data_IF_303219797572
#
_entry.id   IF_303219797572
#
_cell.length_a   1.000
_cell.length_b   1.000
_cell.length_c   1.000
_cell.angle_alpha   90.00
_cell.angle_beta   90.00
_cell.angle_gamma   90.00
#
_symmetry.space_group_name_H-M   'P 1'
#
loop_
_entity.id
_entity.type
_entity.pdbx_description
1 polymer ?
#
# COMPACT_ATOMS: atom_id res chain seq x y z
N UNK A 1 -11.93 -20.15 -13.48
CA UNK A 1 -10.34 -20.13 -14.58
C UNK A 1 -9.81 -20.09 -13.92
N UNK A 2 -8.79 -20.97 -14.74
CA UNK A 2 -7.50 -21.79 -14.17
C UNK A 2 -6.80 -20.94 -14.64
N UNK A 3 -5.55 -20.31 -13.25
CA UNK A 3 -4.52 -19.56 -12.97
C UNK A 3 -2.90 -20.03 -13.30
N UNK A 4 -3.36 -20.34 -14.73
CA UNK A 4 -1.23 -21.31 -15.16
C UNK A 4 -0.43 -20.06 -15.09
N UNK A 5 -0.11 -19.09 -14.13
CA UNK A 5 0.90 -18.32 -13.63
C UNK A 5 2.28 -19.13 -13.74
N UNK A 6 3.15 -18.02 -14.77
CA UNK A 6 4.44 -18.46 -14.74
C UNK A 6 4.92 -18.14 -13.52
N UNK A 7 5.79 -19.40 -13.61
CA UNK A 7 7.52 -19.10 -12.43
C UNK A 7 7.87 -17.62 -12.67
N UNK A 8 7.70 -16.63 -11.36
CA UNK A 8 7.96 -15.48 -11.27
C UNK A 8 7.37 -14.09 -12.00
N UNK A 9 5.89 -14.45 -11.89
CA UNK A 9 4.98 -14.05 -11.84
C UNK A 9 3.97 -13.88 -11.02
N UNK A 10 4.50 -14.86 -9.80
CA UNK A 10 3.44 -14.60 -8.20
C UNK A 10 4.54 -14.53 -7.22
N UNK A 11 4.52 -13.80 -6.09
CA UNK A 11 5.22 -13.93 -4.86
C UNK A 11 4.43 -14.31 -3.73
N UNK A 12 4.52 -14.87 -2.69
CA UNK A 12 4.41 -14.95 -1.19
C UNK A 12 4.94 -13.89 -0.49
N UNK A 13 4.30 -13.10 0.50
CA UNK A 13 4.38 -11.67 1.44
C UNK A 13 4.25 -12.42 2.79
N UNK A 14 5.41 -12.54 3.44
CA UNK A 14 5.37 -13.03 5.10
C UNK A 14 4.25 -14.09 5.37
N UNK A 15 5.28 -14.83 4.60
CA UNK A 15 4.81 -16.54 4.41
C UNK A 15 5.10 -17.33 5.80
N UNK A 16 4.15 -17.65 6.67
CA UNK A 16 3.90 -18.39 7.61
C UNK A 16 3.60 -17.36 8.65
N UNK A 17 3.44 -15.96 8.43
CA UNK A 17 2.57 -14.72 9.64
C UNK A 17 1.40 -14.29 9.22
N UNK A 18 0.72 -14.02 10.72
CA UNK A 18 -1.00 -13.71 10.24
C UNK A 18 -1.28 -13.15 8.73
N UNK A 19 -0.36 -12.56 8.37
CA UNK A 19 -0.47 -11.51 7.51
C UNK A 19 -0.27 -11.85 5.95
N UNK A 20 -0.33 -13.02 5.87
CA UNK A 20 -0.06 -13.96 4.55
C UNK A 20 -0.23 -12.76 3.11
N UNK A 21 0.48 -12.94 2.38
CA UNK A 21 -0.50 -12.09 1.07
C UNK A 21 0.05 -12.89 0.12
N UNK A 22 -0.45 -13.38 -1.29
CA UNK A 22 0.20 -13.45 -2.30
C UNK A 22 -0.27 -11.84 -3.19
N UNK A 23 1.08 -12.04 -4.06
CA UNK A 23 1.45 -10.71 -4.78
C UNK A 23 1.74 -10.82 -6.11
N UNK A 24 0.66 -10.37 -7.05
CA UNK A 24 1.37 -10.55 -8.74
C UNK A 24 1.57 -9.51 -9.04
N UNK A 25 2.18 -9.51 -10.48
CA UNK A 25 2.68 -8.38 -11.10
C UNK A 25 2.21 -8.15 -12.49
N UNK A 26 1.89 -6.50 -12.79
CA UNK A 26 1.19 -6.29 -13.63
C UNK A 26 1.75 -4.72 -14.28
N UNK A 27 1.55 -4.78 -15.59
CA UNK A 27 1.89 -3.95 -16.35
C UNK A 27 1.16 -2.98 -17.13
N UNK A 28 0.87 -1.45 -16.67
CA UNK A 28 -0.30 -0.70 -17.31
C UNK A 28 0.24 -0.31 -18.95
N UNK A 29 -0.93 -0.74 -19.62
CA UNK A 29 -1.05 -0.39 -20.86
C UNK A 29 -1.66 0.69 -21.51
N UNK A 30 -1.15 1.55 -22.19
CA UNK A 30 -1.63 2.66 -22.96
C UNK A 30 -3.13 2.66 -23.54
N UNK A 31 -3.25 1.21 -24.72
CA UNK A 31 -4.52 1.13 -25.45
C UNK A 31 -5.64 0.52 -24.43
N UNK A 32 -5.13 -0.33 -23.44
CA UNK A 32 -6.36 -0.74 -22.44
C UNK A 32 -6.89 0.47 -21.62
N UNK A 33 -6.25 1.36 -21.24
CA UNK A 33 -6.21 2.57 -20.21
C UNK A 33 -7.37 3.43 -21.05
N UNK A 34 -7.00 3.65 -22.42
CA UNK A 34 -8.09 4.54 -23.27
C UNK A 34 -9.35 3.90 -23.47
N UNK A 35 -9.46 2.85 -23.74
CA UNK A 35 -10.24 1.49 -24.22
C UNK A 35 -11.27 2.08 -22.42
N UNK A 36 -10.70 1.68 -21.57
CA UNK A 36 -11.55 2.20 -20.26
C UNK A 36 -12.15 3.01 -19.48
N UNK A 37 -11.38 4.12 -20.55
CA UNK A 37 -11.97 5.55 -20.27
C UNK A 37 -12.94 5.56 -21.38
N UNK A 38 -12.79 5.25 -22.76
CA UNK A 38 -14.14 5.37 -23.55
C UNK A 38 -15.08 4.34 -22.79
N UNK A 39 -14.69 3.51 -22.12
CA UNK A 39 -16.28 2.78 -21.61
C UNK A 39 -17.12 3.47 -20.67
N UNK A 40 -15.62 4.16 -20.31
CA UNK A 40 -16.48 4.78 -18.94
C UNK A 40 -17.10 5.89 -19.16
N UNK A 41 -16.91 6.89 -20.37
CA UNK A 41 -17.90 7.92 -21.33
C UNK A 41 -19.36 7.40 -21.47
N UNK A 42 -18.93 5.83 -22.51
CA UNK A 42 -20.16 5.42 -22.77
C UNK A 42 -21.34 5.21 -21.78
N UNK A 43 -20.37 4.38 -20.52
CA UNK A 43 -21.32 3.63 -19.31
C UNK A 43 -21.84 4.89 -18.19
N UNK A 44 -21.57 6.01 -18.75
CA UNK A 44 -22.08 6.90 -18.17
C UNK A 44 -21.53 7.07 -16.71
N UNK A 45 -20.51 6.63 -16.21
CA UNK A 45 -19.65 6.20 -15.14
C UNK A 45 -20.17 5.05 -14.06
N UNK A 46 -20.94 4.38 -14.47
CA UNK A 46 -21.14 2.72 -13.91
C UNK A 46 -19.43 1.84 -14.00
N UNK A 47 -19.11 2.08 -15.33
CA UNK A 47 -17.49 0.95 -15.58
C UNK A 47 -16.31 1.59 -14.38
N UNK A 48 -16.29 2.77 -14.04
CA UNK A 48 -15.42 3.08 -12.89
C UNK A 48 -15.98 2.66 -11.31
N UNK A 49 -17.66 2.78 -11.17
CA UNK A 49 -17.87 1.99 -9.96
C UNK A 49 -17.75 0.63 -9.80
N UNK A 50 -18.08 -0.27 -10.78
CA UNK A 50 -17.38 -1.02 -10.77
C UNK A 50 -16.03 -1.69 -10.23
N UNK A 51 -15.12 -0.75 -11.11
CA UNK A 51 -13.78 -0.95 -10.95
C UNK A 51 -13.40 -0.32 -9.11
N UNK A 52 -14.17 0.32 -8.73
CA UNK A 52 -14.12 0.91 -7.52
C UNK A 52 -14.04 -0.21 -6.56
N UNK A 53 -15.26 -0.93 -6.27
CA UNK A 53 -15.72 -2.34 -5.91
C UNK A 53 -15.41 -3.03 -5.93
N UNK A 54 -14.30 -3.94 -7.51
CA UNK A 54 -14.22 -5.04 -7.78
C UNK A 54 -12.50 -4.18 -8.19
N UNK A 55 -11.36 -3.98 -7.51
CA UNK A 55 -9.64 -4.02 -7.54
C UNK A 55 -9.09 -4.16 -8.49
N UNK A 56 -9.76 -5.94 -8.35
CA UNK A 56 -8.77 -7.23 -9.42
C UNK A 56 -9.42 -6.54 -11.02
N UNK A 57 -10.48 -6.43 -11.01
CA UNK A 57 -11.33 -5.75 -12.43
C UNK A 57 -10.57 -4.70 -13.02
N UNK A 58 -10.65 -3.36 -12.32
CA UNK A 58 -9.53 -2.20 -12.09
C UNK A 58 -8.43 -2.97 -12.94
N UNK A 59 -7.85 -3.94 -12.54
CA UNK A 59 -5.91 -3.84 -12.88
C UNK A 59 -6.41 -4.93 -14.25
N UNK A 60 -7.15 -6.00 -14.02
CA UNK A 60 -7.27 -7.00 -14.88
C UNK A 60 -7.53 -6.08 -16.58
N UNK A 61 -8.57 -5.04 -16.34
CA UNK A 61 -9.04 -4.07 -17.52
C UNK A 61 -7.69 -3.45 -17.97
N UNK A 62 -6.85 -3.08 -17.25
CA UNK A 62 -6.17 -1.34 -17.73
C UNK A 62 -4.67 -2.29 -17.67
N UNK A 63 -4.14 -3.44 -17.17
CA UNK A 63 -3.08 -4.32 -17.67
C UNK A 63 -2.71 -5.46 -17.83
N UNK A 64 -1.58 -5.50 -18.08
CA UNK A 64 -0.94 -7.30 -18.72
C UNK A 64 -0.44 -7.82 -17.37
N UNK A 65 -0.70 -9.05 -17.57
CA UNK A 65 0.47 -9.43 -16.31
C UNK A 65 1.75 -9.58 -16.82
N UNK A 66 2.34 -9.44 -16.05
CA UNK A 66 4.12 -9.72 -15.91
C UNK A 66 5.34 -9.93 -15.08
N UNK A 67 5.85 -10.06 -15.61
CA UNK A 67 6.92 -10.64 -13.98
C UNK A 67 6.98 -9.19 -13.10
N UNK A 68 7.57 -10.17 -11.57
CA UNK A 68 7.49 -9.26 -10.49
C UNK A 68 8.14 -8.30 -10.68
N UNK A 69 9.80 -8.42 -11.54
CA UNK A 69 10.57 -7.31 -11.91
C UNK A 69 10.02 -6.20 -12.55
N UNK A 70 9.62 -6.42 -13.56
CA UNK A 70 8.81 -5.63 -14.93
C UNK A 70 7.76 -4.49 -14.01
N UNK A 71 7.28 -4.91 -13.09
CA UNK A 71 5.50 -4.87 -12.61
C UNK A 71 5.96 -3.12 -12.27
N UNK A 72 4.44 -2.00 -12.96
CA UNK A 72 4.72 -1.43 -12.38
C UNK A 72 3.38 -0.82 -11.70
N UNK A 73 2.83 -2.16 -11.13
CA UNK A 73 1.58 -2.23 -10.29
C UNK A 73 1.55 -3.51 -10.28
N UNK A 74 1.31 -4.06 -9.01
CA UNK A 74 1.28 -4.94 -7.95
C UNK A 74 -0.29 -5.46 -7.31
N UNK A 75 -0.58 -6.56 -7.65
CA UNK A 75 -1.81 -7.00 -7.40
C UNK A 75 -1.86 -7.81 -6.09
N UNK A 76 -2.35 -7.27 -4.54
CA UNK A 76 -2.08 -8.30 -3.63
C UNK A 76 -3.65 -9.15 -3.18
N UNK A 77 -3.44 -10.42 -2.96
CA UNK A 77 -4.50 -10.76 -2.64
C UNK A 77 -4.32 -11.73 -1.18
N UNK A 78 -4.70 -11.29 -0.25
CA UNK A 78 -5.16 -12.21 1.19
C UNK A 78 -5.95 -13.75 0.74
N UNK A 79 -4.81 -14.56 1.88
CA UNK A 79 -4.80 -15.62 1.72
C UNK A 79 -6.06 -16.17 2.68
N UNK A 80 -6.41 -15.53 3.79
CA UNK A 80 -7.80 -15.57 4.38
C UNK A 80 -9.26 -15.86 3.22
N UNK A 81 -9.86 -16.45 4.01
CA UNK A 81 -11.02 -17.26 3.37
C UNK A 81 -11.69 -15.97 2.73
N UNK A 82 -11.40 -14.65 2.98
CA UNK A 82 -12.17 -13.78 2.23
C UNK A 82 -11.49 -13.72 0.69
N UNK A 83 -10.42 -14.03 0.65
CA UNK A 83 -9.08 -13.93 -0.61
C UNK A 83 -9.87 -11.95 -1.05
N UNK A 84 -9.05 -11.17 -0.06
CA UNK A 84 -9.64 -9.86 -0.41
C UNK A 84 -8.89 -9.44 -1.45
N UNK A 85 -8.69 -8.41 -2.42
CA UNK A 85 -8.14 -8.13 -3.96
C UNK A 85 -7.80 -6.09 -3.34
N UNK A 86 -6.46 -6.32 -3.57
CA UNK A 86 -6.10 -4.66 -3.01
C UNK A 86 -4.76 -4.41 -4.81
N UNK A 87 -4.95 -3.63 -4.50
CA UNK A 87 -3.75 -3.11 -5.87
C UNK A 87 -2.69 -2.00 -5.13
N UNK A 88 -1.43 -1.72 -5.64
CA UNK A 88 -0.71 -0.83 -5.30
C UNK A 88 0.38 -0.73 -6.14
N UNK A 89 0.60 0.13 -5.83
CA UNK A 89 1.45 1.44 -7.15
C UNK A 89 3.41 1.10 -6.74
N UNK A 90 4.25 0.59 -7.53
CA UNK A 90 5.47 0.42 -7.35
C UNK A 90 6.01 1.72 -7.22
N UNK A 91 6.52 2.04 -6.42
CA UNK A 91 7.51 3.46 -6.06
C UNK A 91 9.18 3.09 -6.73
N UNK A 92 9.49 4.52 -6.67
CA UNK A 92 11.24 4.18 -7.32
C UNK A 92 11.41 5.51 -6.15
N UNK A 93 12.46 4.90 -5.21
CA UNK A 93 13.23 5.73 -4.25
C UNK A 93 15.06 5.94 -5.05
N UNK A 94 15.33 7.29 -4.89
CA UNK A 94 16.63 7.54 -5.28
C UNK A 94 17.46 7.63 -4.78
N UNK A 95 18.43 6.97 -4.68
CA UNK A 95 19.49 7.59 -3.53
C UNK A 95 20.34 8.88 -3.92
N UNK A 96 20.41 8.92 -5.28
CA UNK A 96 21.07 10.26 -6.27
C UNK A 96 20.68 11.66 -4.97
N UNK A 97 19.89 11.28 -4.28
CA UNK A 97 19.59 12.63 -3.32
C UNK A 97 20.22 12.82 -2.16
N UNK A 98 21.27 11.68 -1.90
CA UNK A 98 21.99 11.64 -0.86
C UNK A 98 23.47 11.85 -1.57
N UNK A 99 23.89 11.72 -3.12
CA UNK A 99 24.72 11.86 -3.57
C UNK A 99 25.34 13.29 -3.34
N UNK A 100 24.85 14.55 -3.01
CA UNK A 100 24.92 15.40 -3.04
C UNK A 100 25.62 15.55 -1.68
N UNK A 101 24.91 15.41 -0.75
CA UNK A 101 25.54 15.29 0.44
C UNK A 101 26.79 14.48 1.04
N UNK A 102 27.00 13.23 0.77
CA UNK A 102 27.11 12.24 0.97
C UNK A 102 28.81 11.85 -0.15
N UNK A 103 28.68 12.36 -1.37
CA UNK A 103 29.39 11.49 -2.34
C UNK A 103 29.62 9.87 -2.57
N UNK A 104 27.99 9.81 -2.39
CA UNK A 104 27.79 8.36 -2.55
C UNK A 104 28.06 7.47 -3.66
N UNK A 105 29.07 7.25 -4.49
CA UNK A 105 29.33 6.75 -5.67
C UNK A 105 29.07 5.04 -5.79
N UNK A 106 28.56 3.97 -7.06
CA UNK A 106 28.33 2.89 -6.66
C UNK A 106 28.97 1.93 -6.04
N UNK A 107 30.12 2.41 -5.97
CA UNK A 107 31.62 1.55 -5.48
C UNK A 107 31.70 1.60 -4.17
N UNK A 108 30.97 2.52 -3.30
CA UNK A 108 30.68 3.03 -1.92
C UNK A 108 31.11 1.99 -1.09
N UNK A 109 31.81 1.23 -0.41
CA UNK A 109 32.01 0.64 0.37
C UNK A 109 30.87 -0.11 1.58
N UNK A 110 29.97 0.62 2.02
CA UNK A 110 28.52 0.89 2.52
C UNK A 110 27.45 -0.23 1.57
N UNK A 111 27.53 0.40 0.28
CA UNK A 111 26.43 -0.02 -0.65
C UNK A 111 27.32 -2.17 -1.00
N UNK A 112 28.12 -1.96 -1.12
CA UNK A 112 29.19 -3.44 -1.73
C UNK A 112 29.18 -4.15 -0.58
N UNK A 113 28.87 -4.29 0.76
CA UNK A 113 28.15 -5.34 1.60
C UNK A 113 26.95 -5.67 1.05
N UNK A 114 27.28 -6.56 0.30
CA UNK A 114 25.95 -7.97 0.28
C UNK A 114 25.16 -8.61 1.03
N UNK A 115 25.76 -8.61 2.45
CA UNK A 115 25.05 -8.98 3.79
C UNK A 115 23.74 -8.53 3.69
N UNK A 116 23.68 -7.33 3.57
CA UNK A 116 22.16 -5.85 4.03
C UNK A 116 21.52 -6.28 2.93
N UNK A 117 20.08 -6.23 3.05
CA UNK A 117 18.87 -6.49 2.53
C UNK A 117 18.96 -4.97 1.48
N UNK A 118 19.03 -3.72 2.17
CA UNK A 118 19.06 -2.78 1.84
C UNK A 118 20.30 -3.13 0.49
N UNK A 119 21.16 -2.91 1.02
CA UNK A 119 22.15 -2.97 -0.43
C UNK A 119 21.82 -4.17 -1.71
N UNK A 120 21.38 -5.35 -1.26
CA UNK A 120 21.24 -5.88 -2.36
C UNK A 120 19.64 -5.73 -3.17
N UNK A 121 19.14 -4.38 -2.86
CA UNK A 121 17.91 -3.83 -3.52
C UNK A 121 18.28 -2.75 -4.43
N UNK A 122 19.79 -1.82 -4.05
CA UNK A 122 19.96 -0.46 -4.85
C UNK A 122 20.26 -1.10 -5.97
N UNK A 123 20.21 -0.89 -7.33
CA UNK A 123 20.28 -1.20 -8.57
C UNK A 123 21.63 0.03 -9.34
N UNK A 124 22.49 -0.52 -9.56
CA UNK A 124 23.38 0.27 -9.80
C UNK A 124 23.33 -0.06 -11.46
N UNK A 125 23.54 0.73 -11.99
CA UNK A 125 24.59 2.24 -12.41
C UNK A 125 23.31 3.57 -11.40
N UNK A 126 22.38 3.33 -11.61
CA UNK A 126 21.11 4.59 -11.20
C UNK A 126 20.81 4.82 -9.91
N UNK A 127 21.70 4.06 -8.57
CA UNK A 127 21.06 4.27 -7.07
C UNK A 127 20.02 4.62 -7.19
N UNK A 128 19.12 3.46 -7.50
CA UNK A 128 17.69 3.23 -7.23
C UNK A 128 17.13 2.23 -6.91
N UNK A 129 16.52 2.64 -5.38
CA UNK A 129 15.30 1.20 -5.04
C UNK A 129 13.83 0.98 -5.24
N UNK A 130 13.47 -0.11 -5.93
CA UNK A 130 12.26 -0.30 -6.10
C UNK A 130 11.54 -0.84 -5.00
N UNK A 131 10.37 -0.06 -4.37
CA UNK A 131 9.61 -0.32 -3.49
C UNK A 131 8.15 -0.47 -3.59
N UNK A 132 7.25 -1.09 -2.64
CA UNK A 132 6.02 -1.38 -2.12
C UNK A 132 5.56 -0.80 -0.57
N UNK A 133 3.97 -0.51 -0.58
CA UNK A 133 3.46 -0.33 0.41
C UNK A 133 2.93 -0.72 0.98
N UNK A 134 2.76 -1.27 1.63
CA UNK A 134 1.35 -2.35 2.03
C UNK A 134 1.10 -2.51 3.45
N UNK A 135 -0.42 -2.30 3.75
CA UNK A 135 -0.66 -1.92 5.34
C UNK A 135 0.20 -1.15 6.00
N UNK A 136 0.75 -0.25 5.80
CA UNK A 136 1.82 0.73 5.88
C UNK A 136 3.31 0.47 6.28
N UNK A 137 3.38 -0.84 5.79
CA UNK A 137 4.98 -1.21 5.93
C UNK A 137 5.22 -1.42 4.44
N UNK A 138 6.75 -1.18 4.60
CA UNK A 138 7.74 -0.78 3.08
C UNK A 138 8.21 -2.35 2.98
N UNK A 139 7.98 -2.60 1.41
CA UNK A 139 8.64 -4.18 1.25
C UNK A 139 9.49 -3.11 -0.37
N UNK A 140 10.90 -4.28 -0.04
CA UNK A 140 11.76 -3.27 -1.36
C UNK A 140 11.88 -4.71 -2.23
N UNK A 141 12.24 -4.91 -3.45
CA UNK A 141 12.81 -5.09 -4.27
C UNK A 141 14.20 -6.13 -4.30
N UNK A 142 14.34 -7.22 -3.99
CA UNK A 142 15.73 -7.83 -3.58
C UNK A 142 16.23 -8.11 -4.99
N UNK A 143 17.28 -7.46 -5.46
CA UNK A 143 17.46 -7.84 -6.95
C UNK A 143 17.94 -9.14 -7.16
N UNK A 144 19.07 -10.05 -6.41
CA UNK A 144 19.32 -11.87 -6.46
C UNK A 144 18.31 -12.67 -6.14
N UNK A 145 17.42 -12.52 -5.26
CA UNK A 145 16.23 -13.22 -5.08
C UNK A 145 15.67 -13.19 -5.98
N UNK A 146 15.11 -12.15 -6.61
CA UNK A 146 14.06 -11.29 -7.32
C UNK A 146 12.60 -11.60 -6.76
N UNK A 147 12.32 -11.15 -5.50
CA UNK A 147 11.30 -11.04 -4.29
C UNK A 147 11.28 -9.59 -3.84
N UNK A 148 10.27 -9.41 -3.36
CA UNK A 148 9.64 -8.34 -2.51
C UNK A 148 10.03 -8.52 -0.97
N UNK A 149 11.38 -7.98 -0.21
CA UNK A 149 11.38 -8.34 1.42
C UNK A 149 10.53 -7.37 2.12
N UNK A 150 10.61 -7.27 3.04
CA UNK A 150 10.45 -6.51 4.47
C UNK A 150 11.41 -5.65 5.18
N UNK A 151 11.28 -4.84 4.84
CA UNK A 151 12.32 -3.67 5.57
C UNK A 151 11.86 -3.21 7.22
N UNK A 152 12.86 -3.17 7.94
CA UNK A 152 12.50 -2.10 8.89
C UNK A 152 12.06 -3.06 10.44
N UNK A 153 12.23 -4.67 9.93
CA UNK A 153 12.30 -5.62 11.09
C UNK A 153 13.85 -5.46 11.50
N UNK A 154 14.29 -6.32 12.27
CA UNK A 154 15.47 -6.69 12.77
C UNK A 154 15.24 -8.28 12.16
N UNK A 155 16.64 -8.21 11.39
CA UNK A 155 16.72 -9.61 10.17
C UNK A 155 16.45 -11.09 11.31
N UNK A 156 15.03 -11.52 10.96
CA UNK A 156 15.30 -12.54 12.00
C UNK A 156 16.15 -13.87 11.59
N UNK A 157 16.69 -14.39 10.47
CA UNK A 157 17.67 -15.05 10.54
C UNK A 157 19.26 -14.65 10.70
N UNK A 158 19.41 -13.50 11.24
CA UNK A 158 20.42 -12.67 11.96
C UNK A 158 20.63 -13.31 13.63
N UNK A 159 21.56 -14.41 13.67
CA UNK A 159 22.23 -14.59 15.31
C UNK A 159 22.34 -13.45 15.80
N UNK A 160 21.89 -13.81 17.11
CA UNK A 160 22.18 -12.65 18.20
C UNK A 160 23.64 -12.29 18.27
N UNK A 161 24.46 -13.29 17.94
CA UNK A 161 25.73 -12.76 18.47
C UNK A 161 26.33 -12.08 16.70
N UNK A 162 25.82 -12.54 15.39
CA UNK A 162 26.00 -11.68 14.11
C UNK A 162 25.53 -10.20 14.51
N UNK A 163 24.61 -10.04 15.19
CA UNK A 163 23.46 -8.40 15.12
C UNK A 163 24.86 -7.88 16.26
N UNK A 164 25.54 -8.50 17.28
CA UNK A 164 26.16 -7.73 18.28
C UNK A 164 26.93 -7.47 17.21
N UNK A 165 27.73 -8.22 17.12
CA UNK A 165 28.90 -7.96 15.94
C UNK A 165 29.01 -6.71 15.17
N UNK A 166 28.43 -7.35 14.04
CA UNK A 166 27.70 -6.30 12.62
C UNK A 166 27.39 -4.92 13.27
N UNK A 167 26.52 -4.73 14.29
CA UNK A 167 25.75 -3.43 15.19
C UNK A 167 26.17 -2.53 16.19
N UNK A 168 26.91 -3.92 17.08
CA UNK A 168 27.50 -3.32 18.73
C UNK A 168 27.87 -2.57 18.31
N UNK A 169 29.00 -1.34 17.69
CA UNK A 169 29.57 -0.22 17.68
C UNK A 169 28.50 0.79 16.90
N UNK A 170 26.94 0.47 17.10
CA UNK A 170 26.41 1.77 16.06
C UNK A 170 25.99 1.57 14.85
N UNK A 171 25.49 2.10 14.18
CA UNK A 171 25.02 2.85 12.81
C UNK A 171 26.12 3.74 12.76
N UNK A 172 26.90 4.32 11.21
CA UNK A 172 27.40 5.55 10.94
C UNK A 172 26.17 6.28 10.11
N UNK A 173 26.87 7.81 10.48
CA UNK A 173 25.65 8.81 9.85
C UNK A 173 25.29 8.42 8.31
N UNK A 174 26.18 7.56 7.48
CA UNK A 174 26.11 7.64 5.86
C UNK A 174 24.54 6.60 5.68
N UNK A 175 25.26 5.27 6.80
CA UNK A 175 24.07 4.43 7.10
C UNK A 175 22.82 4.65 7.45
N UNK A 176 22.58 5.41 8.77
CA UNK A 176 21.84 6.12 8.87
C UNK A 176 20.63 6.61 7.77
N UNK A 177 21.71 7.49 7.42
CA UNK A 177 20.50 8.43 6.29
C UNK A 177 20.22 7.60 5.22
N UNK A 178 21.18 6.36 4.05
CA UNK A 178 20.12 5.15 3.46
C UNK A 178 19.29 4.79 4.04
N UNK A 179 19.29 4.18 5.35
CA UNK A 179 18.13 3.13 6.07
C UNK A 179 17.06 4.55 6.38
N UNK A 180 17.01 5.75 6.65
CA UNK A 180 15.99 6.46 7.10
C UNK A 180 15.44 6.87 5.40
N UNK A 181 16.26 7.04 4.36
CA UNK A 181 15.75 7.13 3.24
C UNK A 181 14.77 5.79 2.60
N UNK A 182 15.50 4.75 2.74
CA UNK A 182 14.46 3.34 2.35
C UNK A 182 13.42 3.58 3.32
N UNK A 183 13.30 3.06 4.75
CA UNK A 183 12.57 2.75 6.01
C UNK A 183 11.35 3.55 6.14
N UNK A 184 12.22 5.14 5.70
CA UNK A 184 11.25 5.90 6.06
C UNK A 184 11.46 7.19 7.62
N UNK A 185 10.36 7.25 8.51
CA UNK A 185 11.06 7.90 9.85
C UNK A 185 10.30 7.00 10.77
N UNK A 186 10.67 6.89 11.51
CA UNK A 186 10.25 5.96 12.67
C UNK A 186 9.36 6.26 13.72
N UNK A 187 7.93 7.18 13.04
CA UNK A 187 6.83 7.61 13.42
C UNK A 187 5.49 6.34 13.61
N UNK A 188 4.90 6.68 14.01
CA UNK A 188 3.29 6.11 13.91
C UNK A 188 2.72 7.38 13.67
N UNK A 189 2.40 7.34 12.41
CA UNK A 189 1.46 8.74 12.02
C UNK A 189 0.12 8.05 11.16
N UNK A 190 -0.93 8.05 12.20
CA UNK A 190 -2.17 7.66 11.70
C UNK A 190 -3.07 8.74 10.80
N UNK A 191 -2.78 9.20 9.56
CA UNK A 191 -3.32 10.46 9.44
C UNK A 191 -5.53 9.83 9.49
N UNK A 192 -5.72 11.24 9.38
CA UNK A 192 -7.53 11.63 9.90
C UNK A 192 -7.99 11.41 9.10
N UNK A 193 -8.66 10.76 8.21
CA UNK A 193 -9.09 10.31 7.04
C UNK A 193 -11.00 11.92 7.36
N UNK A 194 -10.60 12.64 5.98
CA UNK A 194 -11.70 13.60 6.20
C UNK A 194 -12.86 13.26 5.94
N UNK A 195 -14.03 14.09 6.25
CA UNK A 195 -15.69 14.13 6.37
C UNK A 195 -16.12 13.44 4.82
N UNK A 196 -15.53 14.74 4.17
CA UNK A 196 -15.90 14.45 2.79
C UNK A 196 -15.47 13.09 1.64
N UNK A 197 -14.41 12.58 2.20
CA UNK A 197 -13.65 10.97 1.51
C UNK A 197 -14.71 10.50 2.38
N UNK A 198 -15.02 10.13 3.86
CA UNK A 198 -15.76 9.25 4.54
C UNK A 198 -16.97 9.09 3.35
N UNK A 199 -17.81 10.44 3.02
CA UNK A 199 -19.21 10.83 2.72
C UNK A 199 -18.92 10.08 1.46
N UNK A 200 -18.20 10.40 0.64
CA UNK A 200 -17.99 9.78 -0.58
C UNK A 200 -17.68 8.02 -0.81
N UNK A 201 -17.18 7.61 0.47
CA UNK A 201 -17.04 6.26 0.66
C UNK A 201 -18.15 5.48 0.97
N UNK A 202 -18.95 6.39 1.53
CA UNK A 202 -20.39 5.94 2.11
C UNK A 202 -21.28 5.25 0.94
N UNK A 203 -21.44 7.22 0.28
CA UNK A 203 -22.67 7.15 -1.10
C UNK A 203 -22.33 6.32 -2.38
N UNK A 204 -21.30 5.99 -2.20
CA UNK A 204 -20.72 4.74 -3.20
C UNK A 204 -20.89 3.40 -2.87
N UNK A 205 -20.79 3.18 -1.65
CA UNK A 205 -21.92 2.25 -0.72
C UNK A 205 -23.12 1.22 -1.71
N UNK A 206 -22.81 -0.18 -2.52
CA UNK A 206 -23.63 -0.48 -2.88
C UNK A 206 -25.03 -0.43 -2.92
N UNK A 207 -25.55 -0.62 -1.34
CA UNK A 207 -26.66 -0.17 -0.87
C UNK A 207 -27.11 1.37 -1.16
N UNK A 208 -26.71 2.30 -0.78
CA UNK A 208 -27.29 3.79 -1.21
C UNK A 208 -27.46 3.74 -2.93
N UNK A 209 -26.68 3.38 -3.22
CA UNK A 209 -26.61 2.97 -5.05
C UNK A 209 -28.15 2.32 -5.33
N UNK A 210 -28.20 1.45 -4.73
CA UNK A 210 -29.22 0.76 -5.15
C UNK A 210 -30.62 1.31 -4.88
N UNK A 211 -30.41 2.44 -3.24
CA UNK A 211 -31.41 3.04 -2.91
C UNK A 211 -32.13 4.23 -3.70
N UNK A 212 -30.91 5.05 -4.55
CA UNK A 212 -31.19 6.02 -5.27
C UNK A 212 -31.99 5.64 -6.92
N UNK A 213 -31.77 4.08 -7.08
CA UNK A 213 -32.50 3.67 -8.30
C UNK A 213 -33.92 3.10 -7.57
N UNK A 214 -34.06 3.05 -6.37
CA UNK A 214 -35.39 2.73 -6.01
C UNK A 214 -36.13 3.86 -5.91
N UNK A 215 -35.54 5.13 -5.02
CA UNK A 215 -35.97 6.67 -5.33
C UNK A 215 -36.50 7.04 -6.96
N UNK A 216 -35.85 6.78 -7.77
CA UNK A 216 -36.50 7.07 -9.33
C UNK A 216 -37.48 6.41 -9.89
N UNK A 217 -37.46 4.96 -9.23
CA UNK A 217 -38.45 4.42 -9.34
C UNK A 217 -39.72 4.75 -8.85
N UNK A 218 -39.87 4.92 -7.81
CA UNK A 218 -40.79 5.39 -6.97
C UNK A 218 -41.52 7.08 -7.46
N UNK A 219 -40.49 7.89 -7.99
CA UNK A 219 -40.73 9.38 -8.87
C UNK A 219 -41.18 8.89 -10.02
N UNK A 220 -40.76 7.87 -10.83
CA UNK A 220 -41.46 7.58 -11.96
C UNK A 220 -42.91 7.23 -12.28
N UNK A 221 -43.17 6.45 -10.83
CA UNK A 221 -44.32 6.36 -10.44
C UNK A 221 -45.14 6.94 -10.00
N UNK A 222 -45.01 8.27 -9.67
CA UNK A 222 -46.12 9.09 -9.16
C UNK A 222 -46.18 9.06 -7.15
N UNK A 223 -45.18 8.04 -6.61
CA UNK A 223 -45.12 7.33 -5.88
C UNK A 223 -44.33 8.38 -4.55
N UNK A 224 -44.69 9.86 -4.41
CA UNK A 224 -43.55 10.72 -3.72
C UNK A 224 -43.32 10.57 -2.56
N UNK A 225 -44.36 10.04 -1.62
CA UNK A 225 -44.64 10.03 -0.13
C UNK A 225 -43.11 9.23 0.16
N UNK A 226 -43.58 7.91 -0.68
CA UNK A 226 -42.17 6.76 -0.31
C UNK A 226 -40.81 7.46 -0.72
N UNK A 227 -40.98 7.85 -1.80
CA UNK A 227 -39.47 8.47 -2.30
C UNK A 227 -39.01 9.35 -1.14
N UNK A 228 -40.04 10.43 -0.61
CA UNK A 228 -39.21 11.52 -0.12
C UNK A 228 -39.34 10.50 1.48
N UNK A 229 -39.74 9.48 1.81
CA UNK A 229 -39.10 8.63 3.44
C UNK A 229 -37.83 8.08 3.07
N UNK A 230 -37.46 7.48 1.76
CA UNK A 230 -36.39 6.20 1.52
C UNK A 230 -35.50 8.22 1.88
N UNK A 231 -35.21 8.88 1.00
CA UNK A 231 -34.84 10.01 1.03
C UNK A 231 -34.08 10.36 2.58
N UNK A 232 -35.22 10.53 3.05
CA UNK A 232 -34.83 11.07 4.55
C UNK A 232 -34.22 9.96 5.71
N UNK A 233 -34.74 8.51 5.23
CA UNK A 233 -34.06 7.91 6.28
C UNK A 233 -32.80 7.58 5.45
N UNK A 234 -32.05 7.51 4.08
CA UNK A 234 -31.12 7.54 3.80
C UNK A 234 -29.54 8.73 4.00
N UNK A 235 -30.58 9.72 4.03
CA UNK A 235 -29.57 11.14 5.01
C UNK A 235 -29.26 10.87 6.43
N UNK A 236 -30.16 10.40 7.33
CA UNK A 236 -30.42 10.08 8.69
C UNK A 236 -29.07 9.28 8.58
N UNK A 237 -29.13 8.13 8.06
CA UNK A 237 -28.34 6.52 8.34
C UNK A 237 -26.87 6.96 8.02
N UNK A 238 -26.28 7.86 6.57
CA UNK A 238 -25.32 8.01 6.49
C UNK A 238 -24.63 9.18 7.19
N UNK A 239 -25.87 10.09 7.78
CA UNK A 239 -25.08 11.09 8.45
C UNK A 239 -24.63 10.67 9.96
N UNK A 240 -25.32 9.34 10.49
CA UNK A 240 -25.05 8.61 12.09
C UNK A 240 -23.84 7.72 11.09
N UNK A 241 -23.64 6.82 10.18
CA UNK A 241 -22.59 6.18 10.10
C UNK A 241 -20.99 7.57 9.87
N UNK A 242 -21.30 8.29 9.45
CA UNK A 242 -20.07 9.45 8.93
C UNK A 242 -19.73 9.66 10.89
N UNK A 243 -20.48 10.08 11.52
CA UNK A 243 -20.58 11.03 12.31
C UNK A 243 -18.91 9.42 13.25
N UNK A 244 -20.46 8.19 13.57
CA UNK A 244 -19.40 7.48 14.46
C UNK A 244 -18.02 6.51 13.75
N UNK A 245 -17.63 6.71 12.41
CA UNK A 245 -16.25 6.17 11.72
C UNK A 245 -15.70 7.64 12.12
N UNK A 246 -16.17 8.42 12.04
CA UNK A 246 -15.32 9.68 12.21
C UNK A 246 -14.76 10.29 13.62
N UNK A 247 -15.83 9.54 14.65
CA UNK A 247 -15.23 9.33 16.21
C UNK A 247 -14.31 8.28 16.34
N UNK A 248 -14.69 7.34 15.72
CA UNK A 248 -13.51 6.24 16.16
C UNK A 248 -11.97 6.26 15.38
N UNK A 249 -11.94 7.04 14.33
CA UNK A 249 -11.00 7.87 13.51
C UNK A 249 -10.10 8.61 14.94
N UNK A 250 -10.85 9.53 15.33
CA UNK A 250 -10.47 10.55 16.06
C UNK A 250 -9.86 9.63 17.73
N UNK A 251 -10.53 9.09 18.04
CA UNK A 251 -9.95 7.88 19.12
C UNK A 251 -8.75 7.61 18.83
N UNK A 252 -8.65 6.62 17.78
CA UNK A 252 -7.56 5.72 17.39
C UNK A 252 -6.38 7.19 17.27
N UNK A 253 -6.62 8.00 16.72
CA UNK A 253 -5.49 9.36 16.44
C UNK A 253 -4.82 9.34 17.47
N UNK A 254 -5.88 9.75 18.79
CA UNK A 254 -5.57 10.39 20.21
C UNK A 254 -4.77 9.26 21.11
N UNK A 255 -4.93 7.82 21.13
CA UNK A 255 -4.12 6.53 21.47
C UNK A 255 -2.94 6.49 20.89
N UNK A 256 -3.11 6.40 19.81
CA UNK A 256 -1.35 6.27 19.00
C UNK A 256 -0.78 7.61 19.46
N UNK A 257 -1.18 9.05 19.17
CA UNK A 257 -0.52 9.82 19.92
C UNK A 257 0.05 9.68 21.01
N UNK A 258 -0.72 9.44 22.08
CA UNK A 258 -0.64 9.19 23.88
C UNK A 258 1.31 8.62 23.91
N UNK A 259 0.83 7.41 23.16
CA UNK A 259 2.00 6.17 22.89
C UNK A 259 3.42 6.60 22.30
N UNK A 260 3.52 7.59 21.77
CA UNK A 260 4.45 8.07 20.89
C UNK A 260 5.44 8.90 21.57
N UNK A 261 4.97 9.39 22.92
CA UNK A 261 5.38 10.20 23.72
C UNK A 261 6.71 9.19 24.73
N UNK A 262 6.58 8.11 24.63
CA UNK A 262 7.82 7.42 25.60
C UNK A 262 9.42 7.93 25.21
N UNK A 263 9.88 8.26 26.10
CA UNK A 263 10.91 8.47 25.75
C UNK A 263 12.07 7.29 26.07
N UNK A 264 13.06 6.88 25.74
CA UNK A 264 13.77 5.47 26.02
C UNK A 264 15.06 6.41 25.67
N UNK A 265 15.07 5.67 27.48
CA UNK A 265 16.36 5.94 27.74
C UNK A 265 17.88 4.99 26.94
N UNK A 266 18.58 5.84 26.28
CA UNK A 266 20.01 5.06 25.33
C UNK A 266 20.78 4.96 26.93
N UNK A 267 21.23 3.91 27.43
CA UNK A 267 22.50 3.73 27.92
C UNK A 267 23.77 3.53 27.09
N UNK A 268 24.37 5.25 26.85
CA UNK A 268 25.21 5.11 25.98
C UNK A 268 26.31 4.52 26.74
N UNK A 269 27.40 3.68 26.35
CA UNK A 269 28.67 3.51 26.99
C UNK A 269 29.56 4.05 27.14
N UNK A 270 29.99 4.95 28.13
CA UNK A 270 31.47 5.62 27.95
C UNK A 270 32.26 4.95 27.80
N UNK A 271 33.10 5.06 26.77
CA UNK A 271 34.30 4.89 26.69
C UNK A 271 35.41 5.83 27.88
#
# INVERSE_FOLDING_TARGET
>A
MGDHFEKGQHALLNEGEENEMELFGYRTQGCRKTLCLAGSIFSFGILPLVFYWRPAWHVWANCIPCSLQEADVVLLRTTDEFHTYSWKKVMWIYLSSLNSTFGVTPDHPLITDEEDIINRAIRKPDLKVRCIKVQKIRYVWNNLEGQFQKIGSLEDWLSSAKIHLKFGSGLTREEQEIRRLICGPNTIDVEITPIWKLLIKEVLNPFYIFQLFSVCLWFSEDYKEYAFAIIIMSIMSIALTVYDLREQSVKLHHLVESHNSITVSVCGRRG
#
